data_IF_501484171474
#
_entry.id   IF_501484171474
#
_cell.length_a   1.000
_cell.length_b   1.000
_cell.length_c   1.000
_cell.angle_alpha   90.00
_cell.angle_beta   90.00
_cell.angle_gamma   90.00
#
_symmetry.space_group_name_H-M   'P 1'
#
loop_
_entity.id
_entity.type
_entity.pdbx_description
1 polymer ?
#
# COMPACT_ATOMS: atom_id res chain seq x y z
N UNK A 1 -7.81 -5.43 -21.11
CA UNK A 1 -8.22 -4.26 -21.00
C UNK A 1 -7.73 -3.53 -19.73
N UNK A 2 -6.80 -2.61 -19.95
CA UNK A 2 -6.13 -1.78 -18.96
C UNK A 2 -7.62 -0.71 -18.06
N UNK A 3 -8.26 -1.02 -16.89
CA UNK A 3 -9.02 -0.16 -16.30
C UNK A 3 -7.97 1.46 -16.36
N UNK A 4 -8.79 2.14 -16.97
CA UNK A 4 -7.89 3.54 -17.17
C UNK A 4 -8.56 4.03 -15.38
N UNK A 5 -7.16 4.00 -14.60
CA UNK A 5 -7.35 5.10 -13.16
C UNK A 5 -7.03 6.35 -13.45
N UNK A 6 -8.48 6.96 -13.76
CA UNK A 6 -8.66 8.45 -13.96
C UNK A 6 -8.45 8.89 -12.35
N UNK A 7 -8.35 10.34 -12.05
CA UNK A 7 -8.15 10.88 -11.22
C UNK A 7 -9.01 10.42 -9.94
N UNK A 8 -10.59 10.60 -11.23
CA UNK A 8 -11.78 10.42 -10.46
C UNK A 8 -11.89 9.20 -9.83
N UNK A 9 -11.54 7.92 -10.29
CA UNK A 9 -11.76 6.36 -10.40
C UNK A 9 -11.17 6.40 -8.69
N UNK A 10 -9.66 7.11 -8.96
CA UNK A 10 -8.87 6.75 -7.33
C UNK A 10 -9.73 6.97 -6.42
N UNK A 11 -10.24 8.23 -6.77
CA UNK A 11 -10.42 8.75 -5.18
C UNK A 11 -12.07 7.97 -4.98
N UNK A 12 -12.65 7.85 -6.10
CA UNK A 12 -14.31 6.96 -5.54
C UNK A 12 -13.33 5.57 -4.99
N UNK A 13 -12.48 5.09 -5.28
CA UNK A 13 -11.94 3.65 -5.41
C UNK A 13 -11.39 3.74 -3.56
N UNK A 14 -10.99 5.14 -3.47
CA UNK A 14 -10.06 5.61 -2.11
C UNK A 14 -11.25 5.05 -0.88
N UNK A 15 -12.60 6.40 -1.44
CA UNK A 15 -13.83 6.61 -0.75
C UNK A 15 -14.44 5.51 -0.17
N UNK A 16 -14.84 4.47 -1.33
CA UNK A 16 -15.17 3.22 -1.14
C UNK A 16 -14.63 2.43 0.20
N UNK A 17 -13.38 2.46 -0.19
CA UNK A 17 -13.13 1.61 0.56
C UNK A 17 -12.16 2.37 1.77
N UNK A 18 -13.24 3.08 2.09
CA UNK A 18 -12.38 3.37 3.47
C UNK A 18 -12.24 2.71 4.45
N UNK A 19 -11.32 2.74 5.36
CA UNK A 19 -11.15 1.56 6.58
C UNK A 19 -10.73 0.06 5.97
N UNK A 20 -10.11 0.16 4.86
CA UNK A 20 -9.33 -0.79 4.03
C UNK A 20 -8.15 -1.22 4.78
N UNK A 21 -7.69 -2.10 4.87
CA UNK A 21 -6.58 -2.44 5.41
C UNK A 21 -5.92 -3.93 4.82
N UNK A 22 -4.69 -3.45 4.57
CA UNK A 22 -4.07 -4.85 3.71
C UNK A 22 -2.47 -4.63 4.23
N UNK A 23 -2.26 -6.05 4.52
CA UNK A 23 -1.07 -6.66 4.86
C UNK A 23 0.04 -7.25 4.01
N UNK A 24 1.12 -6.77 3.12
CA UNK A 24 2.07 -7.63 2.65
C UNK A 24 3.09 -8.06 3.56
N UNK A 25 3.42 -9.12 3.03
CA UNK A 25 4.41 -9.77 3.95
C UNK A 25 5.63 -10.57 2.77
N UNK A 26 7.01 -10.04 2.93
CA UNK A 26 7.98 -10.20 2.18
C UNK A 26 9.41 -10.80 3.09
N UNK A 27 9.23 -12.29 2.51
CA UNK A 27 10.64 -12.46 3.01
C UNK A 27 11.48 -13.08 2.17
N UNK A 28 13.17 -12.79 2.37
CA UNK A 28 14.28 -13.45 1.60
C UNK A 28 15.27 -13.70 2.39
N UNK A 29 16.14 -14.47 2.39
CA UNK A 29 17.14 -15.05 3.40
C UNK A 29 17.82 -13.95 3.86
N UNK A 30 18.02 -12.86 3.87
CA UNK A 30 18.52 -11.61 4.36
C UNK A 30 17.56 -10.41 4.83
N UNK A 31 16.44 -10.65 4.72
CA UNK A 31 15.63 -9.52 4.35
C UNK A 31 14.12 -9.79 4.68
N UNK A 32 13.46 -9.06 5.43
CA UNK A 32 12.36 -9.54 6.25
C UNK A 32 11.22 -8.02 6.11
N UNK A 33 10.36 -7.92 5.18
CA UNK A 33 9.97 -6.80 4.95
C UNK A 33 8.40 -6.75 5.35
N UNK A 34 7.69 -6.15 6.33
CA UNK A 34 6.02 -6.28 6.35
C UNK A 34 5.15 -4.79 6.15
N UNK A 35 4.82 -4.56 4.96
CA UNK A 35 4.10 -3.57 4.66
C UNK A 35 2.51 -3.79 4.46
N UNK A 36 2.27 -2.74 5.40
CA UNK A 36 0.62 -2.71 5.80
C UNK A 36 0.23 -1.36 5.27
N UNK A 37 -1.03 -1.79 4.68
CA UNK A 37 -1.57 -0.40 3.91
C UNK A 37 -2.72 -0.12 4.39
N UNK A 38 -3.37 1.04 4.93
CA UNK A 38 -4.84 1.37 5.47
C UNK A 38 -5.68 2.22 4.28
N UNK A 39 -6.52 2.64 3.94
CA UNK A 39 -6.94 3.44 3.42
C UNK A 39 -7.90 4.15 4.23
N UNK A 40 -7.64 5.74 5.06
CA UNK A 40 -8.43 6.16 5.76
C UNK A 40 -8.63 7.48 5.16
N UNK A 41 -9.47 8.43 5.38
CA UNK A 41 -9.73 9.91 4.80
C UNK A 41 -9.68 9.96 2.95
N UNK A 42 -9.73 8.95 2.79
CA UNK A 42 -10.04 9.04 1.39
C UNK A 42 -8.57 8.79 0.69
N UNK A 43 -7.40 8.83 1.86
CA UNK A 43 -6.09 8.56 1.15
C UNK A 43 -5.23 7.31 1.85
N UNK A 44 -4.27 6.87 1.52
CA UNK A 44 -3.65 5.50 1.37
C UNK A 44 -2.40 5.96 2.36
N UNK A 45 -2.34 5.30 3.40
CA UNK A 45 -1.55 5.64 4.49
C UNK A 45 -0.37 4.33 4.39
N UNK A 46 0.84 4.42 4.16
CA UNK A 46 1.52 3.21 4.22
C UNK A 46 2.34 3.09 5.11
N UNK A 47 2.93 2.05 5.46
CA UNK A 47 3.74 1.56 6.97
C UNK A 47 4.58 0.27 6.18
N UNK A 48 5.77 0.77 6.51
CA UNK A 48 7.33 -0.40 6.01
C UNK A 48 7.45 -0.48 7.06
N UNK A 49 7.70 -1.66 7.67
CA UNK A 49 8.22 -2.41 8.96
C UNK A 49 9.41 -3.85 8.48
N UNK A 50 10.78 -3.73 8.91
CA UNK A 50 11.49 -4.80 8.31
C UNK A 50 12.78 -4.96 9.38
N UNK A 51 13.42 -5.91 9.34
CA UNK A 51 14.73 -6.34 9.56
C UNK A 51 15.43 -6.48 8.22
N UNK A 52 16.68 -5.96 8.35
CA UNK A 52 17.85 -6.66 7.60
C UNK A 52 18.86 -7.64 8.16
N UNK A 53 19.19 -8.53 7.16
CA UNK A 53 20.77 -9.37 7.69
C UNK A 53 21.47 -8.37 8.65
N UNK A 54 21.53 -7.14 8.73
CA UNK A 54 22.26 -6.23 9.71
C UNK A 54 22.13 -6.06 11.05
N UNK A 55 22.83 -6.93 11.93
CA UNK A 55 21.98 -7.64 13.09
C UNK A 55 21.49 -6.27 14.36
N UNK A 56 21.49 -4.98 13.62
CA UNK A 56 20.69 -4.45 14.34
C UNK A 56 19.78 -3.06 13.11
N UNK A 57 19.72 -3.46 12.28
CA UNK A 57 18.90 -2.42 11.44
C UNK A 57 17.38 -3.03 11.06
N UNK A 58 16.68 -2.31 11.97
CA UNK A 58 15.53 -2.16 11.86
C UNK A 58 14.90 -1.31 11.44
N UNK A 59 14.17 -1.06 10.51
CA UNK A 59 13.22 0.01 10.32
C UNK A 59 11.33 -0.12 10.38
N UNK A 60 11.04 0.93 10.85
CA UNK A 60 9.67 1.26 11.19
C UNK A 60 9.90 2.87 10.36
N UNK A 61 9.33 2.57 8.99
CA UNK A 61 8.40 3.84 8.55
C UNK A 61 6.99 4.02 7.51
N UNK A 62 6.42 5.09 8.61
CA UNK A 62 4.86 5.50 8.08
C UNK A 62 5.10 6.77 7.05
N UNK A 63 3.86 6.87 6.37
CA UNK A 63 3.82 8.08 5.51
C UNK A 63 2.56 7.89 4.41
N UNK A 64 2.59 8.89 4.41
CA UNK A 64 1.10 9.29 3.56
C UNK A 64 1.51 8.92 1.95
N UNK A 65 0.82 8.14 1.33
CA UNK A 65 1.03 7.63 -0.39
C UNK A 65 0.71 9.23 -1.02
N UNK A 66 1.50 8.96 -2.04
CA UNK A 66 1.11 10.78 -2.70
C UNK A 66 0.33 9.89 -4.05
N UNK A 67 -0.18 11.06 -5.31
CA UNK A 67 -1.06 10.42 -6.29
C UNK A 67 -0.50 9.41 -6.84
N UNK A 68 0.94 9.34 -6.96
CA UNK A 68 1.28 8.17 -8.22
C UNK A 68 1.67 6.87 -7.57
N UNK A 69 1.93 7.06 -5.90
CA UNK A 69 2.24 5.81 -5.01
C UNK A 69 0.84 4.90 -5.23
N UNK A 70 -0.21 5.82 -4.86
CA UNK A 70 -1.81 5.11 -4.35
C UNK A 70 -1.98 4.86 -6.37
N UNK A 71 -1.94 5.31 -7.42
CA UNK A 71 -1.99 4.79 -8.41
C UNK A 71 -1.40 3.45 -9.01
N UNK A 72 -0.33 3.48 -8.48
CA UNK A 72 0.42 2.20 -8.44
C UNK A 72 -0.43 1.34 -7.39
N UNK A 73 -0.12 1.64 -6.44
CA UNK A 73 -1.30 0.35 -5.83
C UNK A 73 -2.39 0.24 -5.91
N UNK A 74 -3.25 0.61 -6.32
CA UNK A 74 -4.23 0.90 -6.68
C UNK A 74 -4.38 -0.42 -8.28
N UNK A 75 -3.76 0.20 -9.29
CA UNK A 75 -3.45 -0.39 -9.64
C UNK A 75 -2.69 -1.92 -9.80
N UNK A 76 -1.79 -2.14 -9.06
CA UNK A 76 -1.64 -3.70 -8.37
C UNK A 76 -2.34 -4.38 -8.22
N UNK A 77 -3.12 -3.57 -7.01
CA UNK A 77 -4.83 -4.16 -6.16
C UNK A 77 -5.81 -4.37 -6.49
N UNK A 78 -5.92 -3.85 -7.89
CA UNK A 78 -6.90 -3.68 -8.61
C UNK A 78 -8.07 -5.10 -8.41
N UNK A 79 -7.17 -6.37 -8.49
CA UNK A 79 -8.18 -7.24 -8.69
C UNK A 79 -8.63 -7.93 -7.10
N UNK A 80 -7.91 -7.50 -6.19
CA UNK A 80 -8.46 -7.52 -5.07
C UNK A 80 -9.09 -6.61 -4.33
N UNK A 81 -8.76 -5.28 -4.77
CA UNK A 81 -9.97 -4.13 -4.15
C UNK A 81 -11.86 -4.61 -5.22
N UNK A 82 -12.36 -5.23 -5.00
CA UNK A 82 -13.67 -5.70 -5.07
C UNK A 82 -15.08 -4.40 -5.75
N UNK A 83 -14.87 -4.14 -6.45
CA UNK A 83 -16.25 -3.10 -7.01
C UNK A 83 -17.57 -4.06 -6.88
#
# INVERSE_FOLDING_TARGET
>A
MGLRLTKDVRQTLLDENEGFTTSTYYKDKNFREQRDYRIEDGKLHVRSRGKTSWADSHFDDEWVADEEETHRFLYKHKDELIY
#
